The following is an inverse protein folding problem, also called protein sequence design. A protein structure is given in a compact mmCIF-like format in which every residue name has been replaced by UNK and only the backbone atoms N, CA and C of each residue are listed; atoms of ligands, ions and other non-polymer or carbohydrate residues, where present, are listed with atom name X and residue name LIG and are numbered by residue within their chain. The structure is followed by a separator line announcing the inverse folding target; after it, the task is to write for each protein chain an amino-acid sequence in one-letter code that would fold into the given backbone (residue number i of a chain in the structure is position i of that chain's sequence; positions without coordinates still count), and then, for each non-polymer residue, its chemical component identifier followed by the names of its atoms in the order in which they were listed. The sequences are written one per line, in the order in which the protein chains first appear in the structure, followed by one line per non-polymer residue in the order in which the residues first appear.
data_IF_246345488636
#
_entry.id   IF_246345488636
#
_cell.length_a   1.000
_cell.length_b   1.000
_cell.length_c   1.000
_cell.angle_alpha   90.00
_cell.angle_beta   90.00
_cell.angle_gamma   90.00
#
_symmetry.space_group_name_H-M   'P 1'
#
loop_
_entity.id
_entity.type
_entity.pdbx_description
1 polymer ?
#
# COMPACT_ATOMS: atom_id res chain seq x y z
N UNK A 1 -14.96 81.17 27.29
CA UNK A 1 -15.02 80.94 26.06
C UNK A 1 -13.93 79.32 25.89
N UNK A 2 -14.26 78.85 26.22
CA UNK A 2 -12.97 77.49 25.96
C UNK A 2 -13.82 75.87 25.54
N UNK A 3 -13.15 76.16 24.40
CA UNK A 3 -13.51 74.70 23.15
C UNK A 3 -12.66 73.33 23.84
N UNK A 4 -13.39 72.77 24.61
CA UNK A 4 -12.68 71.24 24.69
C UNK A 4 -12.74 70.36 23.82
N UNK A 5 -12.10 69.90 23.56
CA UNK A 5 -11.31 68.80 22.37
C UNK A 5 -12.20 67.24 22.99
N UNK A 6 -12.43 66.54 22.27
CA UNK A 6 -12.93 65.27 22.95
C UNK A 6 -11.68 64.46 22.17
N UNK A 7 -10.94 64.25 22.36
CA UNK A 7 -10.14 62.98 21.57
C UNK A 7 -10.87 61.73 21.86
N UNK A 8 -11.64 61.25 20.82
CA UNK A 8 -12.01 59.42 21.04
C UNK A 8 -11.22 58.97 20.84
N UNK A 9 -10.47 57.94 21.84
CA UNK A 9 -9.71 57.10 21.42
C UNK A 9 -10.09 55.48 20.75
N UNK A 10 -9.97 55.41 19.56
CA UNK A 10 -9.80 54.14 18.89
C UNK A 10 -9.49 52.66 18.95
N UNK A 11 -9.88 51.69 19.91
CA UNK A 11 -9.31 50.41 20.06
C UNK A 11 -9.50 49.65 19.74
N UNK A 12 -8.21 49.14 18.17
CA UNK A 12 -8.35 48.47 17.50
C UNK A 12 -7.90 47.34 18.48
N UNK A 13 -9.59 46.16 18.58
CA UNK A 13 -9.11 44.79 18.90
C UNK A 13 -8.45 44.01 17.86
N UNK A 14 -7.01 43.86 17.81
CA UNK A 14 -6.69 43.04 16.44
C UNK A 14 -6.89 41.65 17.44
N UNK A 15 -8.09 41.06 16.19
CA UNK A 15 -8.36 39.46 16.96
C UNK A 15 -7.34 38.71 16.04
N UNK A 16 -6.25 38.33 16.61
CA UNK A 16 -5.08 37.36 16.25
C UNK A 16 -5.80 36.11 16.30
N UNK A 17 -6.39 35.83 15.12
CA UNK A 17 -7.36 34.33 14.33
C UNK A 17 -6.04 33.62 14.34
N UNK A 18 -5.75 32.79 15.54
CA UNK A 18 -4.44 31.82 15.14
C UNK A 18 -5.40 30.85 14.17
N UNK A 19 -4.55 31.08 13.41
CA UNK A 19 -4.67 29.69 12.05
C UNK A 19 -3.95 28.83 12.59
N UNK A 20 -4.62 27.77 13.58
CA UNK A 20 -3.75 25.96 13.33
C UNK A 20 -4.22 25.65 12.22
N UNK A 21 -3.10 25.60 11.70
CA UNK A 21 -2.39 24.81 10.61
C UNK A 21 -3.08 23.00 11.07
N UNK A 22 -4.30 22.85 11.51
CA UNK A 22 -4.63 21.55 11.43
C UNK A 22 -4.18 20.60 10.16
N UNK A 23 -3.05 19.60 10.63
CA UNK A 23 -2.14 18.98 9.52
C UNK A 23 -3.80 17.89 9.57
N UNK A 24 -3.86 17.99 8.97
CA UNK A 24 -5.02 17.19 8.24
C UNK A 24 -4.82 15.13 8.02
N UNK A 25 -4.30 15.38 9.10
CA UNK A 25 -4.09 13.69 9.65
C UNK A 25 -5.12 13.08 8.70
N UNK A 26 -4.56 11.86 7.83
CA UNK A 26 -5.65 11.08 6.80
C UNK A 26 -6.40 10.60 7.81
N UNK A 27 -8.34 10.36 8.20
CA UNK A 27 -8.83 9.75 8.90
C UNK A 27 -8.38 8.24 8.92
N UNK A 28 -8.60 7.33 9.69
CA UNK A 28 -8.10 6.07 9.92
C UNK A 28 -9.49 5.28 9.21
N UNK A 29 -9.62 4.02 8.13
CA UNK A 29 -10.40 3.56 7.39
C UNK A 29 -11.21 2.86 8.53
N UNK A 30 -12.50 3.29 8.02
CA UNK A 30 -13.33 2.48 8.91
C UNK A 30 -13.78 0.74 8.09
N UNK A 31 -13.48 0.06 9.19
CA UNK A 31 -14.39 -1.29 8.44
C UNK A 31 -15.64 -1.63 8.49
N UNK A 32 -16.08 -1.80 7.03
CA UNK A 32 -17.28 -1.83 6.33
C UNK A 32 -17.32 -3.40 5.90
N UNK A 33 -16.29 -3.99 5.75
CA UNK A 33 -16.35 -5.49 4.98
C UNK A 33 -15.34 -5.85 6.46
N UNK A 34 -15.38 -6.45 6.92
CA UNK A 34 -14.21 -7.13 8.18
C UNK A 34 -13.55 -8.37 6.85
N UNK A 35 -12.27 -8.87 6.96
CA UNK A 35 -12.19 -9.82 6.51
C UNK A 35 -11.66 -11.30 7.29
N UNK A 36 -11.77 -11.70 6.31
CA UNK A 36 -12.20 -13.20 6.79
C UNK A 36 -11.07 -14.21 6.47
N UNK A 37 -11.50 -15.47 6.89
CA UNK A 37 -10.05 -16.40 6.33
C UNK A 37 -10.16 -16.65 4.88
N UNK A 38 -9.01 -16.13 4.09
CA UNK A 38 -8.37 -16.73 2.81
C UNK A 38 -7.74 -17.09 2.58
N UNK A 39 -8.10 -18.24 1.40
CA UNK A 39 -6.76 -18.56 0.58
C UNK A 39 -6.70 -18.43 -0.50
N UNK A 40 -6.14 -17.77 -1.53
CA UNK A 40 -6.19 -17.22 -2.66
C UNK A 40 -4.69 -17.55 -3.58
N UNK A 41 -4.98 -18.01 -4.79
CA UNK A 41 -4.02 -18.27 -5.67
C UNK A 41 -3.90 -16.92 -6.75
N UNK A 42 -2.73 -16.76 -6.91
CA UNK A 42 -2.24 -15.29 -7.79
C UNK A 42 -1.38 -15.77 -9.29
N UNK A 43 -1.40 -15.02 -10.06
CA UNK A 43 -0.35 -15.31 -10.81
C UNK A 43 0.26 -13.55 -11.06
N UNK A 44 1.62 -13.66 -11.27
CA UNK A 44 2.00 -12.89 -11.33
C UNK A 44 2.97 -12.58 -13.54
N UNK A 45 2.47 -11.53 -14.24
CA UNK A 45 2.68 -11.83 -15.37
C UNK A 45 3.45 -10.42 -15.48
N UNK A 46 3.89 -10.33 -16.75
CA UNK A 46 4.82 -9.06 -16.90
C UNK A 46 3.32 -8.25 -18.20
N UNK A 47 3.38 -7.44 -18.34
CA UNK A 47 2.40 -6.48 -19.01
C UNK A 47 2.26 -6.90 -20.60
N UNK A 48 3.65 -7.75 -21.12
CA UNK A 48 3.12 -8.23 -22.21
C UNK A 48 2.22 -9.81 -21.98
N UNK A 49 1.93 -10.24 -21.32
CA UNK A 49 0.49 -11.36 -20.66
C UNK A 49 1.29 -12.45 -20.33
N UNK A 50 3.24 -12.46 -20.34
CA UNK A 50 3.83 -13.40 -19.91
C UNK A 50 3.50 -14.00 -18.39
N UNK A 51 3.36 -15.39 -17.85
CA UNK A 51 3.65 -15.50 -16.69
C UNK A 51 4.80 -15.33 -16.34
N UNK A 52 5.10 -15.05 -15.47
CA UNK A 52 6.52 -14.68 -14.66
C UNK A 52 6.57 -15.08 -13.33
N UNK A 53 6.01 -15.17 -12.89
CA UNK A 53 5.76 -15.79 -11.57
C UNK A 53 3.93 -16.35 -10.79
N UNK A 54 4.31 -17.02 -9.49
CA UNK A 54 2.78 -17.49 -9.10
C UNK A 54 3.14 -16.77 -7.56
N UNK A 55 1.83 -16.12 -6.87
CA UNK A 55 1.44 -16.44 -6.04
C UNK A 55 0.66 -16.99 -4.91
N UNK A 56 0.52 -16.66 -3.66
CA UNK A 56 -0.23 -17.41 -2.94
C UNK A 56 -0.33 -16.05 -1.49
N UNK A 57 -1.91 -16.24 -0.82
CA UNK A 57 -2.46 -15.04 -0.49
C UNK A 57 -3.08 -16.16 0.98
N UNK A 58 -2.30 -16.21 1.83
CA UNK A 58 -3.56 -16.37 3.14
C UNK A 58 -3.81 -15.82 4.36
N UNK A 59 -4.96 -15.63 4.85
CA UNK A 59 -5.05 -14.98 6.11
C UNK A 59 -5.81 -15.45 6.81
N UNK A 60 -5.78 -15.43 7.93
CA UNK A 60 -6.04 -16.25 9.39
C UNK A 60 -6.90 -14.86 10.43
N UNK A 61 -8.10 -15.31 11.00
CA UNK A 61 -8.73 -14.10 11.94
C UNK A 61 -8.42 -14.86 13.37
N UNK A 62 -7.81 -14.01 13.78
CA UNK A 62 -7.64 -14.26 15.51
C UNK A 62 -8.33 -13.83 16.60
N UNK A 63 -8.53 -13.95 18.00
CA UNK A 63 -9.45 -13.29 18.94
C UNK A 63 -8.99 -12.17 18.80
N UNK A 64 -10.12 -11.36 18.92
CA UNK A 64 -9.45 -9.81 19.17
C UNK A 64 -9.68 -9.21 17.80
N UNK A 65 -10.19 -9.44 16.84
CA UNK A 65 -10.20 -8.60 15.26
C UNK A 65 -8.65 -8.87 14.84
N UNK A 66 -7.85 -10.01 15.53
CA UNK A 66 -6.79 -9.61 14.52
C UNK A 66 -6.20 -10.37 13.43
N UNK A 67 -6.20 -10.03 12.32
CA UNK A 67 -6.01 -10.37 11.14
C UNK A 67 -4.32 -10.61 10.74
N UNK A 68 -3.65 -11.95 10.19
CA UNK A 68 -2.72 -12.24 10.07
C UNK A 68 -2.28 -12.59 8.32
N UNK A 69 -2.14 -11.70 7.81
CA UNK A 69 -2.27 -11.82 6.07
C UNK A 69 -0.46 -12.43 5.66
N UNK A 70 -0.29 -13.47 5.55
CA UNK A 70 0.74 -13.90 4.56
C UNK A 70 1.03 -13.70 2.94
N UNK A 71 1.80 -12.90 2.08
CA UNK A 71 1.05 -12.52 0.40
C UNK A 71 3.02 -13.38 0.23
N UNK A 72 2.63 -14.51 -0.90
CA UNK A 72 3.91 -14.73 -1.26
C UNK A 72 4.12 -14.92 -3.13
N UNK A 73 5.29 -14.31 -3.68
CA UNK A 73 4.89 -14.33 -4.79
C UNK A 73 6.57 -15.29 -5.45
N UNK A 74 6.44 -16.34 -5.90
CA UNK A 74 8.30 -16.96 -6.27
C UNK A 74 7.82 -16.84 -7.75
N UNK A 75 8.95 -16.22 -8.74
CA UNK A 75 8.73 -15.96 -9.67
C UNK A 75 9.93 -16.94 -10.62
N UNK A 76 9.70 -16.93 -11.77
CA UNK A 76 10.85 -18.12 -12.70
C UNK A 76 12.07 -18.07 -12.44
N UNK A 77 12.60 -16.67 -12.41
CA UNK A 77 14.11 -16.36 -12.04
C UNK A 77 14.74 -16.64 -10.24
N UNK A 78 13.63 -17.07 -9.59
CA UNK A 78 14.11 -17.27 -8.48
C UNK A 78 13.99 -15.90 -7.75
N UNK A 79 13.66 -15.13 -7.74
CA UNK A 79 13.41 -14.04 -7.12
C UNK A 79 12.44 -14.50 -6.38
N UNK A 80 12.25 -13.81 -4.97
CA UNK A 80 11.26 -14.11 -3.71
C UNK A 80 10.60 -12.68 -3.37
N UNK A 81 9.41 -12.55 -3.56
CA UNK A 81 8.34 -11.33 -2.24
C UNK A 81 8.03 -12.47 -1.21
N UNK A 82 8.03 -11.94 -0.18
CA UNK A 82 7.63 -12.17 0.90
C UNK A 82 7.14 -11.19 1.75
N UNK A 83 5.57 -11.08 2.01
CA UNK A 83 5.33 -10.44 2.97
C UNK A 83 3.79 -10.52 3.71
N UNK A 84 4.54 -10.26 5.24
CA UNK A 84 3.38 -10.82 6.42
C UNK A 84 2.96 -9.21 7.21
N UNK A 85 2.04 -9.41 7.15
CA UNK A 85 1.34 -7.79 7.96
C UNK A 85 -0.13 -8.77 9.18
N UNK A 86 0.07 -8.07 9.91
CA UNK A 86 -0.79 -8.04 11.29
C UNK A 86 -1.25 -6.48 11.12
N UNK A 87 -2.95 -6.86 11.57
CA UNK A 87 -3.91 -5.91 11.81
C UNK A 87 -4.82 -6.14 12.65
N UNK A 88 -5.55 -5.06 13.10
CA UNK A 88 -6.54 -5.37 13.86
C UNK A 88 -7.66 -4.84 13.37
N UNK A 89 -9.24 -5.57 13.05
CA UNK A 89 -10.15 -4.80 12.32
C UNK A 89 -11.30 -4.37 13.01
N UNK A 90 -11.56 -3.67 14.33
CA UNK A 90 -12.19 -3.07 15.24
C UNK A 90 -13.74 -2.33 14.22
N UNK A 91 -13.25 -1.27 14.83
CA UNK A 91 -14.06 -0.07 14.37
C UNK A 91 -13.50 0.64 13.02
N UNK A 92 -12.03 0.78 13.06
CA UNK A 92 -10.98 0.86 11.98
C UNK A 92 -9.77 -0.17 11.91
N UNK A 93 -9.03 0.05 10.74
CA UNK A 93 -7.75 -1.00 10.35
C UNK A 93 -7.17 -0.28 11.12
N UNK A 94 -6.11 -1.32 11.78
CA UNK A 94 -5.08 -1.04 12.45
C UNK A 94 -3.77 -1.35 11.87
N UNK A 95 -2.77 -1.03 11.28
CA UNK A 95 -1.44 -1.88 11.51
C UNK A 95 -1.19 -2.47 12.65
N UNK A 96 -0.44 -3.73 12.85
CA UNK A 96 -0.30 -4.05 14.30
C UNK A 96 1.76 -4.24 14.00
N UNK A 97 1.59 -5.11 13.41
CA UNK A 97 3.37 -5.42 12.45
C UNK A 97 3.16 -5.82 11.05
N UNK A 98 4.52 -5.45 10.28
CA UNK A 98 4.82 -5.76 8.75
C UNK A 98 5.87 -6.02 8.94
N UNK A 99 6.04 -7.01 7.36
CA UNK A 99 7.57 -7.96 7.51
C UNK A 99 7.69 -8.10 6.23
N UNK A 100 8.87 -7.40 5.44
CA UNK A 100 8.56 -7.67 3.85
C UNK A 100 10.17 -8.19 3.46
N UNK A 101 10.33 -9.49 2.54
CA UNK A 101 11.31 -10.36 2.21
C UNK A 101 11.04 -9.78 0.74
N UNK A 102 11.96 -9.17 0.39
CA UNK A 102 12.12 -8.94 -1.25
C UNK A 102 13.58 -9.53 -1.52
N UNK A 103 14.16 -10.21 -2.80
CA UNK A 103 14.94 -10.55 -3.27
C UNK A 103 15.14 -11.56 -4.59
N UNK A 104 16.49 -11.18 -4.99
CA UNK A 104 16.64 -11.90 -6.29
C UNK A 104 16.77 -11.31 -7.52
N UNK A 105 16.34 -11.65 -9.49
CA UNK A 105 17.02 -10.74 -10.39
C UNK A 105 15.84 -9.60 -10.53
N UNK A 106 14.32 -9.59 -9.76
CA UNK A 106 13.59 -9.00 -10.37
C UNK A 106 13.63 -8.23 -9.24
N UNK A 107 14.25 -8.08 -8.63
CA UNK A 107 14.37 -6.86 -7.20
C UNK A 107 15.68 -5.94 -7.31
N UNK A 108 15.60 -4.67 -7.99
CA UNK A 108 16.77 -3.78 -7.95
C UNK A 108 17.83 -3.58 -6.97
N UNK A 109 16.79 -3.99 -5.12
CA UNK A 109 17.76 -4.41 -4.00
C UNK A 109 16.81 -5.12 -3.26
N UNK A 110 17.69 -5.83 -2.89
CA UNK A 110 17.09 -6.99 -1.78
C UNK A 110 17.25 -6.27 -0.44
N UNK A 111 15.70 -6.62 0.02
CA UNK A 111 15.44 -5.82 1.57
C UNK A 111 14.64 -6.99 2.16
N UNK A 112 14.81 -6.63 3.35
CA UNK A 112 14.30 -7.82 4.15
C UNK A 112 13.98 -6.36 5.89
N UNK A 113 12.78 -5.89 5.73
CA UNK A 113 12.08 -4.55 6.31
C UNK A 113 11.29 -5.47 7.30
N UNK A 114 11.12 -4.86 8.72
CA UNK A 114 10.39 -5.41 9.61
C UNK A 114 10.09 -4.27 10.65
N UNK A 115 8.67 -3.24 11.14
CA UNK A 115 8.31 -2.59 12.01
C UNK A 115 7.21 -3.60 12.96
N UNK A 116 7.40 -2.97 14.09
CA UNK A 116 6.04 -3.83 15.37
C UNK A 116 5.57 -2.24 15.94
N UNK A 117 4.41 -2.13 15.85
CA UNK A 117 3.52 -0.82 16.27
C UNK A 117 3.87 -1.02 18.11
N UNK A 118 3.48 -2.11 18.81
CA UNK A 118 3.61 -2.05 20.15
C UNK A 118 5.59 -1.42 20.69
N UNK A 119 5.83 -2.08 20.05
CA UNK A 119 7.25 -1.19 20.86
C UNK A 119 7.85 -0.42 19.56
N UNK A 120 7.25 0.13 18.67
CA UNK A 120 7.68 1.17 17.62
C UNK A 120 9.25 0.57 17.23
N UNK A 121 9.91 -0.46 17.31
CA UNK A 121 10.82 -0.88 17.06
C UNK A 121 10.52 -1.30 15.21
N UNK A 122 11.91 -0.84 14.77
CA UNK A 122 12.25 -1.48 12.96
C UNK A 122 13.40 -2.13 12.62
N UNK A 123 13.59 -2.51 11.97
CA UNK A 123 14.59 -2.95 11.62
C UNK A 123 14.60 -2.91 9.53
N UNK A 124 15.66 -2.54 9.20
CA UNK A 124 15.74 -2.56 7.89
C UNK A 124 16.94 -3.06 7.23
N UNK A 125 17.40 -4.45 6.39
CA UNK A 125 18.51 -4.31 6.30
C UNK A 125 18.53 -4.37 4.34
N UNK A 126 19.10 -3.95 3.97
CA UNK A 126 19.44 -3.70 2.82
C UNK A 126 21.02 -4.07 1.81
N UNK A 127 20.82 -4.41 0.67
CA UNK A 127 21.75 -4.83 -0.03
C UNK A 127 21.67 -4.54 -1.95
N UNK A 128 22.52 -3.38 -2.14
CA UNK A 128 22.06 -2.85 -3.46
C UNK A 128 23.46 -3.72 -4.54
N UNK A 129 22.49 -4.69 -5.24
CA UNK A 129 23.04 -5.87 -5.81
C UNK A 129 24.19 -6.94 -5.04
N UNK A 130 24.36 -7.42 -6.10
CA UNK A 130 24.91 -9.01 -5.16
C UNK A 130 26.30 -8.80 -4.76
N UNK A 131 27.06 -8.23 -5.26
CA UNK A 131 28.24 -7.29 -4.73
C UNK A 131 28.34 -6.86 -3.43
N UNK A 132 27.69 -5.86 -2.81
CA UNK A 132 27.76 -5.38 -2.06
C UNK A 132 27.42 -5.95 -0.89
N UNK A 133 27.81 -5.24 -0.04
CA UNK A 133 27.89 -5.29 1.72
C UNK A 133 26.22 -5.00 1.68
N UNK A 134 25.75 -6.22 3.12
CA UNK A 134 24.27 -5.33 3.50
C UNK A 134 24.57 -4.41 4.35
N UNK A 135 23.36 -3.92 4.42
CA UNK A 135 23.53 -2.31 5.26
C UNK A 135 22.51 -2.42 6.23
N UNK A 136 22.48 -2.39 7.76
CA UNK A 136 21.77 -3.12 8.56
C UNK A 136 21.22 -1.53 9.54
N UNK A 137 20.35 -0.80 9.11
CA UNK A 137 20.00 0.43 10.20
C UNK A 137 18.61 -0.58 10.82
N UNK A 138 18.91 0.26 12.28
CA UNK A 138 17.72 -0.15 13.36
C UNK A 138 16.90 1.11 14.28
N UNK A 139 16.27 0.85 14.63
CA UNK A 139 15.90 2.38 15.29
C UNK A 139 14.18 2.09 16.11
N UNK A 140 13.75 3.47 16.32
CA UNK A 140 12.55 3.51 16.82
C UNK A 140 11.46 4.40 15.89
N UNK A 141 10.58 4.48 15.32
CA UNK A 141 9.52 4.86 14.76
C UNK A 141 8.59 5.08 15.05
N UNK A 142 7.81 6.10 15.60
CA UNK A 142 5.92 6.12 16.44
C UNK A 142 5.10 6.23 14.84
N UNK A 143 4.68 5.20 14.39
CA UNK A 143 3.83 4.29 13.82
C UNK A 143 2.49 5.63 13.64
N UNK A 144 2.55 6.14 12.67
CA UNK A 144 1.21 6.90 12.71
C UNK A 144 -0.25 5.86 12.27
N UNK A 145 -1.43 6.10 12.92
CA UNK A 145 -2.47 5.19 13.23
C UNK A 145 -3.12 5.27 11.44
N UNK A 146 -2.71 5.72 10.28
CA UNK A 146 -3.49 5.83 9.34
C UNK A 146 -2.17 5.54 8.46
N UNK A 147 -1.50 4.14 8.82
CA UNK A 147 -0.42 3.84 7.89
C UNK A 147 -0.75 2.46 7.43
N UNK A 148 -0.97 1.63 6.33
CA UNK A 148 -1.21 0.99 5.62
C UNK A 148 -0.76 0.08 5.13
N UNK A 149 0.92 -0.05 5.15
CA UNK A 149 1.53 -1.65 4.26
C UNK A 149 1.19 -2.75 4.31
N UNK A 150 1.11 -3.23 2.81
CA UNK A 150 0.31 -4.83 2.49
C UNK A 150 -0.99 -4.76 2.73
N UNK A 151 -1.76 -3.09 3.29
CA UNK A 151 -3.04 -3.62 3.27
C UNK A 151 -3.97 -2.32 2.37
N UNK A 152 -2.78 -2.05 1.52
CA UNK A 152 -3.68 -0.71 0.88
C UNK A 152 -4.93 -1.17 -0.29
N UNK A 153 -4.92 -2.74 -0.50
CA UNK A 153 -6.08 -3.38 -1.04
C UNK A 153 -7.58 -3.57 -0.13
N UNK A 154 -7.27 -3.90 1.11
CA UNK A 154 -8.03 -3.78 2.19
C UNK A 154 -8.53 -2.63 2.18
N UNK A 155 -7.87 -1.33 2.18
CA UNK A 155 -8.25 -0.21 2.50
C UNK A 155 -9.55 0.39 1.39
N UNK A 156 -8.64 0.05 -0.24
CA UNK A 156 -9.95 0.37 -0.79
C UNK A 156 -11.18 -0.70 -1.45
N UNK A 157 -10.99 -2.04 -0.68
CA UNK A 157 -11.78 -2.83 -0.49
C UNK A 157 -13.28 -2.20 0.66
N UNK A 158 -12.59 -1.00 1.31
CA UNK A 158 -13.15 -0.90 2.66
C UNK A 158 -14.34 0.94 2.10
N UNK A 159 -13.54 1.56 1.04
CA UNK A 159 -14.10 2.75 0.48
C UNK A 159 -15.83 2.82 0.30
N UNK A 160 -16.53 3.79 0.47
CA UNK A 160 -17.07 3.60 -0.58
C UNK A 160 -17.02 3.89 -1.72
N UNK A 161 -18.23 3.40 -2.42
CA UNK A 161 -17.84 3.05 -3.52
C UNK A 161 -17.59 4.62 -4.65
N UNK A 162 -16.64 4.99 -5.36
CA UNK A 162 -16.47 6.03 -5.78
C UNK A 162 -15.39 7.21 -5.30
N UNK A 163 -15.45 6.93 -3.74
CA UNK A 163 -14.71 7.72 -3.04
C UNK A 163 -13.19 7.43 -3.45
N UNK A 164 -12.73 8.98 -3.32
CA UNK A 164 -11.21 8.89 -2.87
C UNK A 164 -10.67 9.24 -1.68
N UNK A 165 -9.55 8.50 -1.14
CA UNK A 165 -8.63 8.86 0.18
C UNK A 165 -7.11 8.78 -0.06
N UNK A 166 -7.13 9.37 1.51
CA UNK A 166 -5.80 9.79 0.99
C UNK A 166 -5.29 9.04 2.32
N UNK A 167 -4.27 7.88 2.56
CA UNK A 167 -3.66 7.00 3.09
C UNK A 167 -1.91 7.57 3.59
N UNK A 168 -1.43 6.82 4.15
CA UNK A 168 -0.17 6.40 4.61
C UNK A 168 0.31 5.12 4.20
N UNK A 169 1.38 5.07 3.52
CA UNK A 169 2.10 3.91 3.72
C UNK A 169 3.75 4.17 4.24
N UNK A 170 5.00 3.47 4.74
CA UNK A 170 6.13 3.53 5.30
C UNK A 170 6.78 3.08 4.02
N UNK A 171 7.76 4.03 3.17
CA UNK A 171 8.94 3.84 2.42
C UNK A 171 9.80 3.33 3.31
N UNK A 172 10.86 2.69 3.60
CA UNK A 172 12.20 2.07 3.47
C UNK A 172 13.30 2.85 2.53
N UNK A 173 13.95 3.65 3.40
CA UNK A 173 14.83 4.59 2.99
C UNK A 173 16.06 5.12 3.44
N UNK A 174 17.35 4.35 4.03
CA UNK A 174 17.13 3.16 4.66
C UNK A 174 16.36 3.06 5.53
N UNK A 175 16.12 3.90 6.53
CA UNK A 175 14.73 5.09 7.60
C UNK A 175 13.57 4.80 7.19
N UNK A 176 12.22 4.60 8.03
CA UNK A 176 11.30 4.59 7.63
C UNK A 176 10.72 5.97 7.65
N UNK A 177 10.31 6.22 6.37
CA UNK A 177 9.38 7.62 5.85
C UNK A 177 7.77 7.45 5.65
N UNK A 178 7.28 8.64 6.25
CA UNK A 178 5.51 7.80 5.81
C UNK A 178 5.36 9.21 5.07
N UNK A 179 4.86 8.57 3.60
CA UNK A 179 4.13 8.79 2.08
C UNK A 179 3.09 8.69 2.17
N UNK A 180 2.83 9.88 1.61
CA UNK A 180 1.13 10.07 1.60
C UNK A 180 0.59 9.45 0.00
N UNK A 181 -0.53 8.32 -0.17
CA UNK A 181 -1.03 7.71 -0.73
C UNK A 181 -2.46 7.88 -1.36
N UNK A 182 -2.44 8.48 -2.37
CA UNK A 182 -3.64 9.10 -2.49
C UNK A 182 -4.36 7.62 -3.59
N UNK A 183 -5.54 7.41 -3.19
CA UNK A 183 -6.38 5.97 -3.74
C UNK A 183 -7.79 7.22 -4.52
N UNK A 184 -7.15 7.40 -5.73
CA UNK A 184 -8.35 7.40 -6.52
C UNK A 184 -9.10 6.72 -7.37
N UNK A 185 -10.83 7.07 -7.40
CA UNK A 185 -11.62 6.05 -7.91
C UNK A 185 -11.40 6.19 -9.68
N UNK A 186 -10.89 5.68 -10.75
CA UNK A 186 -11.23 5.89 -12.26
C UNK A 186 -11.86 5.49 -12.92
N UNK A 187 -13.11 5.47 -11.99
CA UNK A 187 -14.48 4.10 -13.04
C UNK A 187 -14.52 2.92 -13.04
N UNK A 188 -15.60 2.60 -13.51
CA UNK A 188 -15.57 1.07 -14.13
C UNK A 188 -14.89 0.93 -15.17
N UNK A 189 -14.12 0.07 -15.66
CA UNK A 189 -13.59 -0.58 -16.54
C UNK A 189 -14.24 -2.38 -16.82
N UNK A 190 -14.10 -2.84 -18.03
CA UNK A 190 -14.73 -4.44 -18.63
C UNK A 190 -12.87 -4.78 -17.69
N UNK A 191 -12.87 -5.87 -17.19
CA UNK A 191 -12.16 -7.08 -16.10
C UNK A 191 -12.39 -8.37 -17.16
N UNK A 192 -11.56 -9.32 -17.09
CA UNK A 192 -11.69 -10.76 -17.44
C UNK A 192 -11.00 -11.71 -16.48
N UNK A 193 -12.28 -12.22 -15.69
CA UNK A 193 -11.76 -13.06 -14.95
C UNK A 193 -12.25 -14.39 -15.33
N UNK A 194 -11.33 -15.61 -15.64
CA UNK A 194 -11.61 -16.09 -16.35
C UNK A 194 -12.05 -16.52 -17.48
N UNK A 195 -13.54 -17.35 -18.14
CA UNK A 195 -14.05 -16.72 -19.47
C UNK A 195 -15.22 -16.00 -19.32
N UNK A 196 -15.38 -15.29 -18.08
CA UNK A 196 -16.34 -14.07 -17.29
C UNK A 196 -16.01 -13.06 -17.94
N UNK A 197 -16.39 -11.80 -18.51
CA UNK A 197 -16.17 -10.52 -18.57
C UNK A 197 -17.19 -9.59 -17.33
N UNK A 198 -16.28 -8.92 -16.15
CA UNK A 198 -17.23 -8.39 -15.17
C UNK A 198 -16.69 -6.90 -15.36
N UNK A 199 -17.86 -6.29 -15.01
CA UNK A 199 -17.23 -4.36 -14.73
C UNK A 199 -16.57 -4.51 -12.99
N UNK A 200 -15.25 -4.26 -13.49
CA UNK A 200 -14.73 -3.68 -11.99
C UNK A 200 -14.44 -2.41 -12.15
N UNK A 201 -14.09 -1.96 -11.07
CA UNK A 201 -13.74 -0.52 -10.36
C UNK A 201 -12.50 -0.38 -10.32
N UNK A 202 -11.75 0.37 -11.15
CA UNK A 202 -10.41 0.81 -11.22
C UNK A 202 -10.21 1.76 -10.22
N UNK A 203 -9.31 1.76 -9.03
CA UNK A 203 -7.98 2.50 -8.70
C UNK A 203 -7.02 2.89 -9.17
N UNK A 204 -6.62 4.19 -9.20
CA UNK A 204 -5.43 4.23 -9.19
C UNK A 204 -4.54 4.64 -7.75
N UNK A 205 -3.39 4.32 -7.37
CA UNK A 205 -2.68 4.84 -6.03
C UNK A 205 -1.75 5.53 -6.86
N UNK A 206 -1.45 6.70 -6.11
CA UNK A 206 -0.93 8.34 -6.67
C UNK A 206 0.14 8.35 -5.24
N UNK A 207 1.45 8.06 -5.06
CA UNK A 207 2.14 8.39 -4.10
C UNK A 207 2.42 9.99 -4.30
N UNK A 208 2.56 10.62 -2.85
CA UNK A 208 3.46 12.06 -3.12
C UNK A 208 4.90 11.86 -3.55
N UNK A 209 5.18 12.49 -4.32
CA UNK A 209 6.23 12.65 -4.91
C UNK A 209 7.47 13.74 -4.36
N UNK A 210 6.58 14.89 -3.45
CA UNK A 210 7.56 15.52 -2.92
C UNK A 210 8.71 14.89 -1.95
N UNK A 211 8.07 14.09 -1.19
CA UNK A 211 8.98 13.45 -0.59
C UNK A 211 10.03 12.20 -1.00
N UNK A 212 9.45 11.55 -2.29
CA UNK A 212 10.40 10.55 -3.07
C UNK A 212 11.28 11.42 -3.73
N UNK A 213 11.24 12.73 -4.49
CA UNK A 213 12.16 13.39 -5.02
C UNK A 213 13.46 13.89 -4.31
N UNK A 214 13.10 14.08 -2.85
CA UNK A 214 13.97 14.35 -2.26
C UNK A 214 15.02 12.85 -2.26
N UNK A 215 15.03 12.03 -1.98
CA UNK A 215 15.70 10.47 -2.13
C UNK A 215 16.09 10.35 -3.93
N UNK A 216 15.37 10.49 -4.80
CA UNK A 216 15.43 10.13 -6.07
C UNK A 216 16.39 11.27 -6.66
N UNK A 217 16.54 12.90 -5.94
CA UNK A 217 17.26 13.95 -6.50
C UNK A 217 18.52 13.67 -5.99
N UNK A 218 19.05 12.52 -5.36
CA UNK A 218 20.77 12.05 -5.56
C UNK A 218 21.08 11.39 -6.88
N UNK A 219 20.03 10.76 -7.37
CA UNK A 219 20.12 10.04 -8.52
C UNK A 219 20.06 10.03 -9.86
N UNK A 220 18.74 11.10 -10.50
CA UNK A 220 19.16 11.64 -11.87
C UNK A 220 17.87 12.85 -11.71
N UNK A 221 18.18 13.97 -12.64
CA UNK A 221 17.34 14.98 -13.08
C UNK A 221 16.38 14.12 -14.09
N UNK A 222 16.75 13.38 -14.44
CA UNK A 222 15.99 12.33 -16.35
C UNK A 222 14.81 11.38 -15.90
N UNK A 223 14.01 11.03 -14.92
CA UNK A 223 13.18 10.17 -14.77
C UNK A 223 11.76 10.60 -15.29
N UNK A 224 11.10 10.64 -15.95
CA UNK A 224 9.73 10.43 -16.53
C UNK A 224 9.12 9.19 -16.06
N UNK A 225 9.04 9.33 -14.68
CA UNK A 225 8.24 8.35 -14.05
C UNK A 225 6.73 8.79 -13.86
N UNK A 226 5.97 7.85 -15.04
CA UNK A 226 4.31 7.39 -14.44
C UNK A 226 4.61 6.27 -13.45
N UNK A 227 4.19 6.83 -12.44
CA UNK A 227 3.84 6.18 -11.11
C UNK A 227 2.95 5.54 -12.10
N UNK A 228 2.36 3.97 -12.23
CA UNK A 228 1.55 3.53 -12.64
C UNK A 228 1.09 2.23 -11.50
N UNK A 229 0.18 2.48 -10.74
CA UNK A 229 -0.35 1.57 -9.74
C UNK A 229 -1.86 1.84 -10.07
N UNK A 230 -2.15 0.41 -10.25
CA UNK A 230 -3.95 0.13 -10.23
C UNK A 230 -4.27 -0.60 -9.61
N UNK A 231 -4.96 -0.71 -9.21
CA UNK A 231 -5.69 -2.06 -9.06
C UNK A 231 -7.69 -1.77 -9.55
N UNK A 232 -7.95 -3.24 -9.54
CA UNK A 232 -8.80 -3.58 -9.99
C UNK A 232 -10.05 -4.40 -9.33
N UNK A 233 -11.66 -3.74 -8.42
CA UNK A 233 -12.01 -4.41 -8.01
C UNK A 233 -13.40 -4.72 -8.12
N UNK A 234 -13.99 -5.93 -8.28
CA UNK A 234 -15.59 -5.94 -8.00
C UNK A 234 -16.23 -5.29 -7.18
N UNK A 235 -17.53 -4.94 -7.66
CA UNK A 235 -18.35 -3.44 -6.73
C UNK A 235 -19.36 -4.93 -6.71
N UNK A 236 -19.69 -6.10 -5.86
CA UNK A 236 -20.63 -7.11 -5.68
C UNK A 236 -21.30 -6.32 -4.04
N UNK A 237 -21.97 -7.54 -3.70
CA UNK A 237 -22.49 -7.06 -1.95
C UNK A 237 -21.02 -7.30 -0.94
N UNK A 238 -20.22 -7.95 -1.38
CA UNK A 238 -18.71 -7.71 -0.79
C UNK A 238 -17.51 -7.77 -1.78
N UNK A 239 -16.88 -6.31 -1.59
CA UNK A 239 -16.41 -5.95 -2.73
C UNK A 239 -14.89 -6.91 -2.55
N UNK A 240 -14.16 -7.32 -3.88
CA UNK A 240 -13.08 -8.17 -4.02
C UNK A 240 -12.46 -7.99 -5.03
N UNK A 241 -11.04 -8.10 -4.88
CA UNK A 241 -10.06 -8.14 -5.76
C UNK A 241 -10.13 -8.73 -6.59
N UNK A 242 -9.48 -8.06 -7.80
CA UNK A 242 -9.08 -8.88 -9.27
C UNK A 242 -8.10 -9.05 -9.66
N UNK A 243 -7.12 -7.53 -9.55
CA UNK A 243 -6.30 -6.95 -10.45
C UNK A 243 -5.60 -6.43 -9.68
N UNK A 244 -4.34 -6.49 -9.81
CA UNK A 244 -3.26 -5.18 -9.19
C UNK A 244 -2.40 -5.12 -10.72
N UNK A 245 -2.11 -3.72 -11.18
CA UNK A 245 -0.75 -3.66 -11.99
C UNK A 245 0.05 -2.50 -11.34
N UNK A 246 1.24 -2.57 -11.69
CA UNK A 246 2.51 -1.92 -10.78
C UNK A 246 3.50 -2.26 -10.58
N UNK A 247 4.68 -1.62 -9.99
CA UNK A 247 5.96 -2.25 -9.17
C UNK A 247 5.36 -2.66 -8.27
N UNK A 248 5.97 -3.75 -7.98
CA UNK A 248 6.37 -4.30 -6.29
C UNK A 248 7.09 -4.21 -5.37
N UNK A 249 7.75 -3.45 -5.99
CA UNK A 249 9.16 -2.46 -5.03
C UNK A 249 9.60 -0.78 -5.89
N UNK A 250 9.56 -0.08 -5.35
CA UNK A 250 10.09 1.16 -6.32
C UNK A 250 10.93 0.76 -7.02
N UNK A 251 11.04 1.39 -7.75
CA UNK A 251 11.69 1.49 -9.29
C UNK A 251 11.83 -0.10 -9.97
N UNK A 252 11.00 -1.03 -9.17
CA UNK A 252 10.79 -2.42 -10.09
C UNK A 252 10.20 -2.46 -11.08
N UNK A 253 10.12 -3.29 -11.88
CA UNK A 253 9.01 -3.71 -13.13
C UNK A 253 8.05 -3.59 -13.22
N UNK A 254 6.94 -3.12 -13.62
CA UNK A 254 5.83 -2.99 -13.57
C UNK A 254 5.35 -4.67 -13.66
N UNK A 255 4.20 -5.11 -12.85
CA UNK A 255 4.08 -6.33 -13.03
C UNK A 255 2.16 -6.32 -13.01
N UNK A 256 2.12 -7.10 -13.68
CA UNK A 256 0.66 -7.76 -13.39
C UNK A 256 0.28 -8.79 -12.47
N UNK A 257 -0.56 -8.52 -11.53
CA UNK A 257 -0.84 -9.68 -10.75
C UNK A 257 -2.50 -10.23 -10.44
N UNK A 258 -2.77 -11.19 -10.96
CA UNK A 258 -4.90 -11.31 -10.95
C UNK A 258 -4.70 -12.51 -9.76
N UNK A 259 -5.86 -12.73 -9.40
CA UNK A 259 -6.54 -13.77 -8.85
C UNK A 259 -6.71 -14.56 -10.02
N UNK A 260 -6.59 -15.72 -9.31
CA UNK A 260 -6.59 -16.96 -10.00
C UNK A 260 -7.52 -18.29 -9.48
N UNK A 261 -8.63 -18.88 -9.99
CA UNK A 261 -8.78 -20.36 -9.32
C UNK A 261 -7.66 -21.64 -9.64
N UNK A 262 -7.33 -22.04 -8.38
CA UNK A 262 -6.25 -23.36 -8.49
C UNK A 262 -6.70 -24.51 -9.65
N UNK A 263 -6.28 -24.79 -10.50
CA UNK A 263 -6.41 -25.71 -11.28
C UNK A 263 -5.79 -26.75 -11.24
N UNK A 264 -6.56 -27.84 -10.53
CA UNK A 264 -5.98 -29.50 -10.14
C UNK A 264 -5.83 -29.85 -11.89
N UNK A 265 -4.47 -30.04 -11.81
CA UNK A 265 -4.03 -31.08 -13.00
C UNK A 265 -4.97 -32.39 -12.57
N UNK A 266 -5.76 -32.57 -13.45
CA UNK A 266 -6.55 -34.51 -13.47
C UNK A 266 -5.26 -35.03 -13.95
N UNK A 267 -4.40 -35.68 -13.66
CA UNK A 267 -3.47 -36.75 -14.31
C UNK A 267 -4.12 -37.43 -15.51
N UNK A 268 -3.85 -37.42 -16.77
CA UNK A 268 -4.79 -37.92 -17.73
C UNK A 268 -5.25 -39.71 -17.45
N UNK A 269 -3.99 -40.04 -16.57
CA UNK A 269 -4.18 -41.77 -15.85
C UNK A 269 -5.40 -42.18 -15.14
N UNK A 270 -6.13 -40.90 -14.36
CA UNK A 270 -7.01 -41.55 -13.85
C UNK A 270 -8.13 -41.57 -14.48
N UNK A 271 -8.51 -42.05 -15.62
CA UNK A 271 -9.41 -42.10 -16.73
C UNK A 271 -9.29 -43.58 -17.27
N UNK A 272 -8.76 -44.81 -16.97
CA UNK A 272 -9.12 -46.07 -17.42
C UNK A 272 -9.68 -46.91 -16.51
#
# INVERSE_FOLDING_TARGET
MNHRRICAGFAVMMVIASLLSSRADAAPIAVRFPEGVTHGFLLVRSLAGETIGQGEITQVVKKGDLVESHLVFKFKDGSLHNEKVAFTQQHVFTLISYHLVQRGPSFPDQIDVSIDRGTGKYTVRSKAGEEEKEEVVTGTFDLPKDVYNGMVVTMVLNLPKDAGETVHILAFTPEPEVVKLKLLPRGEHLVRIGDLSRKALQYEFKPDIGMIRKWLGRITNQLPFQFHYNCWILIDEVPSFVQYEGPLQLMGPIVRIELVSPSLKTNPEDGK
#
